data_IF_751305421957
#
_entry.id   IF_751305421957
#
_cell.length_a   1.000
_cell.length_b   1.000
_cell.length_c   1.000
_cell.angle_alpha   90.00
_cell.angle_beta   90.00
_cell.angle_gamma   90.00
#
_symmetry.space_group_name_H-M   'P 1'
#
loop_
_entity.id
_entity.type
_entity.pdbx_description
1 polymer ?
#
# COMPACT_ATOMS: atom_id res chain seq x y z
N UNK A 1 -5.63 10.40 -9.68
CA UNK A 1 -6.71 10.19 -8.61
C UNK A 1 -6.72 10.33 -7.23
N UNK A 2 -7.68 11.18 -6.41
CA UNK A 2 -7.55 11.00 -5.27
C UNK A 2 -7.23 10.20 -4.59
N UNK A 3 -6.72 9.63 -3.20
CA UNK A 3 -6.48 8.52 -2.22
C UNK A 3 -7.70 8.64 -1.76
N UNK A 4 -8.69 7.81 -1.05
CA UNK A 4 -9.95 7.57 -0.18
C UNK A 4 -8.90 7.96 1.27
N UNK A 5 -9.96 7.89 2.07
CA UNK A 5 -9.64 8.05 3.51
C UNK A 5 -9.15 6.41 4.08
N UNK A 6 -9.82 5.40 3.12
CA UNK A 6 -9.28 4.25 3.81
C UNK A 6 -7.61 3.35 3.29
N UNK A 7 -7.71 4.21 2.06
CA UNK A 7 -6.04 4.10 1.46
C UNK A 7 -4.92 4.57 2.32
N UNK A 8 -5.12 6.03 2.53
CA UNK A 8 -4.22 6.75 4.24
C UNK A 8 -4.33 6.03 5.83
N UNK A 9 -5.55 5.32 5.87
CA UNK A 9 -5.58 4.55 6.99
C UNK A 9 -4.40 3.31 6.31
N UNK A 10 -4.88 2.53 5.61
CA UNK A 10 -3.74 1.41 5.75
C UNK A 10 -2.35 1.28 5.17
N UNK A 11 -2.02 2.56 4.71
CA UNK A 11 -0.76 3.01 4.04
C UNK A 11 -0.25 3.66 5.59
N UNK A 12 -0.71 4.38 6.73
CA UNK A 12 -0.39 4.43 8.29
C UNK A 12 0.28 3.03 9.01
N UNK A 13 -0.97 2.41 8.42
CA UNK A 13 -0.92 0.78 9.56
C UNK A 13 0.05 0.47 9.09
N UNK A 14 0.38 -0.26 7.71
CA UNK A 14 1.65 -0.86 7.31
C UNK A 14 3.02 -0.05 7.63
N UNK A 15 2.98 1.23 7.54
CA UNK A 15 4.48 1.62 7.98
C UNK A 15 4.16 1.73 9.62
N UNK A 16 3.37 1.93 10.25
CA UNK A 16 3.13 1.48 11.47
C UNK A 16 3.48 -0.19 11.98
N UNK A 17 3.24 -0.45 11.67
CA UNK A 17 3.32 -2.37 11.57
C UNK A 17 5.21 -2.25 10.47
N UNK A 18 5.22 -1.93 10.07
CA UNK A 18 6.65 -1.98 9.55
C UNK A 18 7.83 -1.23 10.50
N UNK A 19 7.45 -0.83 12.19
CA UNK A 19 8.37 -0.01 12.68
C UNK A 19 8.46 1.53 12.49
N UNK A 20 7.73 1.68 11.66
CA UNK A 20 8.12 3.46 11.17
C UNK A 20 8.55 3.35 9.79
N UNK A 21 8.60 4.85 9.53
CA UNK A 21 8.80 4.65 8.05
C UNK A 21 10.08 4.26 7.79
N UNK A 22 11.22 4.18 8.49
CA UNK A 22 12.21 3.73 8.04
C UNK A 22 12.30 1.92 8.00
N UNK A 23 11.83 1.21 8.92
CA UNK A 23 11.23 0.23 8.68
C UNK A 23 10.76 -0.36 7.49
N UNK A 24 9.73 0.40 7.23
CA UNK A 24 8.90 0.06 6.24
C UNK A 24 10.02 0.64 4.52
N UNK A 25 10.64 1.54 4.69
CA UNK A 25 11.74 1.58 3.41
C UNK A 25 12.19 0.66 3.38
N UNK A 26 12.73 -0.24 4.34
CA UNK A 26 13.80 -1.29 4.26
C UNK A 26 13.05 -2.26 4.43
N UNK A 27 12.00 -3.05 4.55
CA UNK A 27 11.03 -3.88 3.76
C UNK A 27 10.64 -3.86 2.71
N UNK A 28 10.58 -2.54 2.07
CA UNK A 28 10.39 -2.62 0.69
C UNK A 28 11.16 -2.48 -0.36
N UNK A 29 12.73 -2.36 -0.19
CA UNK A 29 13.71 -2.35 -0.78
C UNK A 29 14.67 -3.69 -1.25
N UNK A 30 14.71 -3.21 -2.66
CA UNK A 30 15.58 -4.79 -3.52
C UNK A 30 16.62 -4.20 -3.75
N UNK A 31 17.76 -4.84 -4.48
CA UNK A 31 18.76 -4.57 -4.99
C UNK A 31 18.78 -3.47 -6.25
N UNK A 32 17.72 -3.99 -6.97
CA UNK A 32 17.48 -3.21 -8.25
C UNK A 32 16.56 -1.82 -7.52
N UNK A 33 15.86 -1.77 -6.51
CA UNK A 33 14.72 -0.57 -6.28
C UNK A 33 14.95 -0.39 -4.43
N UNK A 34 16.16 0.80 -4.64
CA UNK A 34 16.08 1.03 -3.17
C UNK A 34 15.28 1.91 -2.78
N UNK A 35 14.69 2.07 -1.86
CA UNK A 35 13.33 2.62 -1.13
C UNK A 35 13.97 3.71 0.24
N UNK A 36 13.91 4.97 0.15
CA UNK A 36 14.42 5.50 1.02
C UNK A 36 13.24 6.46 2.18
N UNK A 37 13.02 6.38 2.89
CA UNK A 37 12.83 7.05 4.75
C UNK A 37 11.77 8.10 3.87
N UNK A 38 12.59 9.06 2.72
CA UNK A 38 12.32 10.10 2.16
C UNK A 38 11.05 10.03 1.08
N UNK A 39 11.07 8.82 0.51
CA UNK A 39 10.10 8.97 -0.92
C UNK A 39 8.61 7.88 0.00
N UNK A 40 9.12 7.49 1.25
CA UNK A 40 8.03 6.49 2.06
C UNK A 40 6.94 7.95 2.72
N UNK A 41 7.80 8.90 3.31
CA UNK A 41 7.17 10.40 3.78
C UNK A 41 6.80 10.94 2.56
N UNK A 42 6.79 10.92 1.55
CA UNK A 42 6.10 11.65 0.31
C UNK A 42 4.85 10.61 0.13
N UNK A 43 5.16 8.89 -0.13
CA UNK A 43 3.99 8.66 -0.12
C UNK A 43 2.90 8.50 0.97
N UNK A 44 3.14 8.64 2.25
CA UNK A 44 2.15 9.23 3.42
C UNK A 44 1.24 10.18 3.01
N UNK A 45 2.32 11.27 2.73
CA UNK A 45 1.74 12.74 2.67
C UNK A 45 0.22 12.65 1.33
N UNK A 46 1.05 11.82 0.53
CA UNK A 46 0.58 11.93 -0.79
C UNK A 46 -0.85 11.13 -0.58
N UNK A 47 -1.16 10.12 0.05
CA UNK A 47 -2.21 8.89 0.77
C UNK A 47 -2.09 7.42 0.20
N UNK A 48 -1.15 7.13 -0.36
CA UNK A 48 -1.28 5.55 -1.12
C UNK A 48 0.01 5.28 -1.51
N UNK A 49 0.05 4.01 -1.67
CA UNK A 49 1.43 3.23 -1.88
C UNK A 49 1.65 2.78 -3.77
N UNK A 50 2.58 2.86 -3.82
CA UNK A 50 2.64 2.60 -5.79
C UNK A 50 2.28 1.49 -5.99
N UNK A 51 1.81 0.98 -6.78
CA UNK A 51 0.71 0.07 -7.15
C UNK A 51 1.93 -1.41 -6.87
N UNK A 52 3.04 -1.27 -7.48
CA UNK A 52 4.52 -2.56 -7.84
C UNK A 52 5.08 -2.75 -6.42
N UNK A 53 4.32 -1.86 -5.59
CA UNK A 53 5.31 -2.12 -4.03
C UNK A 53 3.85 -2.88 -3.48
N UNK A 54 2.64 -2.92 -3.37
CA UNK A 54 1.98 -3.35 -2.63
C UNK A 54 1.65 -4.50 -2.74
N UNK A 55 2.03 -5.47 -3.43
CA UNK A 55 2.34 -6.76 -3.08
C UNK A 55 3.65 -6.81 -2.69
N UNK A 56 4.83 -6.70 -2.59
CA UNK A 56 5.96 -6.55 -1.53
C UNK A 56 5.14 -6.38 0.14
N UNK A 57 4.66 -4.98 0.51
CA UNK A 57 3.76 -4.75 1.16
C UNK A 57 2.98 -5.74 2.09
N UNK A 58 2.02 -6.50 1.45
CA UNK A 58 0.89 -7.10 1.97
C UNK A 58 1.96 -8.52 2.34
N UNK A 59 2.87 -9.37 1.30
CA UNK A 59 3.80 -10.31 1.70
C UNK A 59 4.68 -9.94 3.21
N UNK A 60 5.89 -8.77 3.50
CA UNK A 60 6.30 -8.34 3.95
C UNK A 60 5.91 -7.96 5.43
N UNK A 61 4.65 -7.15 5.53
CA UNK A 61 4.21 -6.38 6.70
C UNK A 61 2.79 -7.05 6.92
N UNK A 62 1.87 -7.33 6.09
CA UNK A 62 0.63 -8.05 6.22
C UNK A 62 -0.71 -7.12 6.01
N UNK A 63 -0.41 -5.89 5.84
CA UNK A 63 -1.44 -5.07 5.16
C UNK A 63 -2.12 -5.59 3.15
N UNK A 64 -3.66 -6.18 3.69
CA UNK A 64 -4.08 -6.30 2.40
C UNK A 64 -4.22 -5.56 1.30
N UNK A 65 -3.26 -6.18 0.35
CA UNK A 65 -3.61 -5.32 -1.28
C UNK A 65 -4.83 -4.77 -1.35
N UNK A 66 -6.28 -5.28 -0.95
CA UNK A 66 -7.44 -4.28 -1.12
C UNK A 66 -7.68 -3.40 -0.70
N UNK A 67 -6.96 -3.23 1.18
CA UNK A 67 -7.27 -1.80 1.41
C UNK A 67 -6.24 -0.74 0.84
N UNK A 68 -4.81 -1.27 0.28
CA UNK A 68 -3.93 -0.38 0.17
C UNK A 68 -4.38 0.44 -1.26
N UNK A 69 -4.72 -0.63 -2.27
CA UNK A 69 -5.04 -0.36 -3.66
C UNK A 69 -6.43 -1.18 -4.42
N UNK A 70 -7.33 -0.05 -3.47
CA UNK A 70 -8.60 -1.28 -3.83
C UNK A 70 -8.92 -0.61 -5.30
N UNK A 71 -8.51 0.71 -5.78
CA UNK A 71 -8.28 1.01 -7.06
C UNK A 71 -8.07 0.24 -8.20
N UNK A 72 -7.03 -0.24 -6.98
CA UNK A 72 -6.30 -1.70 -8.63
C UNK A 72 -6.53 -3.00 -8.39
N UNK A 73 -6.94 -3.41 -7.03
CA UNK A 73 -6.84 -4.71 -7.01
C UNK A 73 -8.70 -5.37 -6.47
N UNK A 74 -9.36 -4.39 -6.77
CA UNK A 74 -10.85 -4.59 -6.41
C UNK A 74 -11.49 -5.23 -7.59
N UNK A 75 -12.41 -5.93 -7.32
CA UNK A 75 -13.14 -6.95 -8.41
C UNK A 75 -13.88 -6.01 -9.27
N UNK A 76 -14.18 -5.03 -10.50
CA UNK A 76 -14.95 -4.35 -11.05
C UNK A 76 -16.83 -5.18 -10.45
N UNK A 77 -17.06 -4.07 -10.09
CA UNK A 77 -18.70 -4.32 -9.54
C UNK A 77 -19.64 -4.88 -10.54
N UNK A 78 -19.48 -4.49 -11.94
CA UNK A 78 -20.02 -5.42 -12.96
C UNK A 78 -19.76 -6.68 -13.06
N UNK A 79 -18.25 -7.15 -12.78
CA UNK A 79 -18.03 -8.79 -12.68
C UNK A 79 -18.32 -9.04 -11.62
N UNK A 80 -19.17 -8.54 -10.56
CA UNK A 80 -20.01 -9.22 -9.20
C UNK A 80 -21.00 -10.46 -9.66
N UNK A 81 -20.99 -11.56 -9.35
CA UNK A 81 -22.04 -12.24 -10.01
C UNK A 81 -23.40 -11.94 -9.09
N UNK A 82 -24.69 -11.41 -9.96
CA UNK A 82 -25.63 -11.34 -9.91
C UNK A 82 -25.79 -12.74 -8.33
N UNK A 83 -26.24 -12.29 -6.94
CA UNK A 83 -26.36 -13.74 -6.07
C UNK A 83 -27.95 -13.51 -6.47
N UNK A 84 -28.01 -14.56 -6.43
CA UNK A 84 -29.63 -15.01 -7.09
C UNK A 84 -29.94 -15.09 -5.60
#
# INVERSE_FOLDING_TARGET
MSPTHEMREALTEAVAAAGGQVGFALALTTPDRPVSQQIVSYWAKRGYLPAELVIRAELKIGVSRYRLRPDVFCIPQDLSPLVA
#
